data_IF_573126700898
#
_entry.id   IF_573126700898
#
_cell.length_a   1.000
_cell.length_b   1.000
_cell.length_c   1.000
_cell.angle_alpha   90.00
_cell.angle_beta   90.00
_cell.angle_gamma   90.00
#
_symmetry.space_group_name_H-M   'P 1'
#
loop_
_entity.id
_entity.type
_entity.pdbx_description
1 polymer ?
#
# COMPACT_ATOMS: atom_id res chain seq x y z
N UNK A 1 38.53 25.14 24.44
CA UNK A 1 38.38 25.86 24.77
C UNK A 1 38.44 27.19 23.86
N UNK A 2 37.98 28.63 24.12
CA UNK A 2 37.74 29.63 23.23
C UNK A 2 39.05 30.68 24.45
N UNK A 3 40.02 31.07 23.41
CA UNK A 3 40.85 31.36 24.01
C UNK A 3 40.74 33.02 23.58
N UNK A 4 41.43 33.96 23.72
CA UNK A 4 41.64 35.51 23.40
C UNK A 4 42.91 36.16 23.59
N UNK A 5 43.38 36.02 22.46
CA UNK A 5 44.97 35.94 22.43
C UNK A 5 44.79 37.67 21.89
N UNK A 6 45.59 38.26 22.88
CA UNK A 6 45.89 39.74 22.77
C UNK A 6 47.22 39.82 22.86
N UNK A 7 47.11 39.64 21.30
CA UNK A 7 48.54 39.99 20.00
C UNK A 7 49.12 41.42 20.35
N UNK A 8 48.49 42.66 20.30
CA UNK A 8 49.04 44.31 20.31
C UNK A 8 49.03 44.45 22.30
N UNK A 9 49.78 44.51 22.01
CA UNK A 9 50.60 45.05 23.53
C UNK A 9 51.98 45.67 23.97
N UNK A 10 51.61 46.95 24.67
CA UNK A 10 52.94 47.83 24.95
C UNK A 10 54.03 47.05 25.55
N UNK A 11 55.31 46.96 24.74
CA UNK A 11 56.33 45.68 25.06
C UNK A 11 56.20 44.90 23.97
N UNK A 12 55.46 43.94 23.19
CA UNK A 12 55.61 42.99 22.28
C UNK A 12 55.53 42.11 23.05
N UNK A 13 55.04 41.31 22.24
CA UNK A 13 54.61 40.08 22.80
C UNK A 13 55.78 38.60 22.68
N UNK A 14 55.99 37.63 23.36
CA UNK A 14 56.77 36.68 23.33
C UNK A 14 56.59 35.72 22.48
N UNK A 15 57.32 35.29 21.49
CA UNK A 15 56.38 34.01 20.22
C UNK A 15 57.12 32.85 20.94
N UNK A 16 56.87 32.25 22.42
CA UNK A 16 57.60 31.31 22.32
C UNK A 16 56.66 29.84 21.93
N UNK A 17 57.41 28.76 22.15
CA UNK A 17 56.44 27.08 21.66
C UNK A 17 55.18 27.33 23.03
N UNK A 18 55.36 27.72 23.62
CA UNK A 18 54.18 27.13 24.58
C UNK A 18 53.02 28.32 24.04
N UNK A 19 53.01 29.53 23.57
CA UNK A 19 52.25 30.24 22.79
C UNK A 19 51.81 29.25 21.90
N UNK A 20 52.60 29.44 20.80
CA UNK A 20 52.25 28.39 19.66
C UNK A 20 51.61 26.97 19.83
N UNK A 21 51.65 26.28 20.84
CA UNK A 21 50.80 25.22 20.90
C UNK A 21 49.66 25.38 21.90
N UNK A 22 49.45 26.36 22.43
CA UNK A 22 48.34 27.37 22.58
C UNK A 22 46.99 27.49 21.69
N UNK A 23 47.54 28.34 20.51
CA UNK A 23 47.18 28.51 19.53
C UNK A 23 46.73 27.35 18.55
N UNK A 24 47.70 26.56 18.63
CA UNK A 24 47.34 24.86 18.06
C UNK A 24 46.18 24.38 18.51
N UNK A 25 45.99 24.16 19.97
CA UNK A 25 45.08 23.71 20.79
C UNK A 25 43.59 24.41 20.33
N UNK A 26 44.06 25.57 20.28
CA UNK A 26 42.66 26.77 19.71
C UNK A 26 41.73 26.41 18.94
N UNK A 27 42.38 25.86 17.41
CA UNK A 27 42.08 25.87 16.12
C UNK A 27 41.84 24.52 15.89
N UNK A 28 42.37 23.40 16.92
CA UNK A 28 41.57 22.08 17.06
C UNK A 28 40.18 21.85 17.76
N UNK A 29 39.71 22.71 17.89
CA UNK A 29 38.01 22.74 18.34
C UNK A 29 37.42 22.51 16.82
N UNK A 30 37.77 23.17 15.47
CA UNK A 30 37.01 22.90 14.19
C UNK A 30 37.26 21.52 14.08
N UNK A 31 37.93 20.56 14.86
CA UNK A 31 37.60 19.05 14.31
C UNK A 31 36.62 18.42 14.30
N UNK A 32 35.90 19.11 15.67
CA UNK A 32 34.64 18.37 16.14
C UNK A 32 33.45 18.31 14.84
N UNK A 33 33.58 19.63 13.60
CA UNK A 33 32.87 19.79 12.97
C UNK A 33 32.57 18.40 11.74
N UNK A 34 34.17 17.75 11.37
CA UNK A 34 34.43 16.94 11.18
C UNK A 34 33.64 15.62 11.69
N UNK A 35 33.67 15.50 13.17
CA UNK A 35 33.06 14.70 13.73
C UNK A 35 31.47 14.21 13.55
N UNK A 36 31.26 15.89 12.85
CA UNK A 36 29.63 16.28 13.33
C UNK A 36 29.16 15.50 12.08
N UNK A 37 29.91 16.17 11.14
CA UNK A 37 29.76 15.32 9.40
C UNK A 37 29.84 14.04 8.98
N UNK A 38 30.50 13.26 9.92
CA UNK A 38 30.64 11.65 10.02
C UNK A 38 31.79 11.66 8.83
N UNK A 39 31.89 10.41 9.38
CA UNK A 39 33.33 9.89 7.99
C UNK A 39 33.26 9.47 6.99
N UNK A 40 34.43 10.08 6.20
CA UNK A 40 34.06 10.05 4.31
C UNK A 40 32.93 11.31 3.90
N UNK A 41 32.92 12.43 4.44
CA UNK A 41 31.91 13.16 3.95
C UNK A 41 32.78 14.25 3.08
N UNK A 42 32.05 15.06 2.38
CA UNK A 42 32.36 16.16 1.64
C UNK A 42 31.79 17.08 2.30
N UNK A 43 32.05 18.14 2.94
CA UNK A 43 31.96 19.63 3.68
C UNK A 43 31.93 20.79 2.52
N UNK A 44 32.65 21.04 1.85
CA UNK A 44 32.47 21.82 1.09
C UNK A 44 33.29 22.00 -0.44
N UNK A 45 32.93 21.93 -1.58
CA UNK A 45 33.67 21.80 -2.91
C UNK A 45 33.42 20.69 -3.23
N UNK A 46 34.19 20.27 -3.93
CA UNK A 46 34.68 18.80 -4.57
C UNK A 46 33.33 18.63 -5.61
N UNK A 47 32.98 19.49 -6.54
CA UNK A 47 31.97 19.33 -7.55
C UNK A 47 32.59 18.35 -8.67
N UNK A 48 32.19 17.49 -9.27
CA UNK A 48 32.83 16.96 -10.35
C UNK A 48 31.93 17.83 -11.95
N UNK A 49 33.62 18.49 -12.28
CA UNK A 49 33.26 19.11 -13.67
C UNK A 49 33.44 18.04 -14.97
N UNK A 50 32.54 17.67 -15.96
CA UNK A 50 33.47 16.54 -16.45
C UNK A 50 33.78 15.19 -15.76
N UNK A 51 35.16 15.58 -16.53
CA UNK A 51 36.33 13.97 -16.07
C UNK A 51 37.08 14.65 -14.71
N UNK A 52 36.82 16.05 -14.02
CA UNK A 52 37.78 16.28 -13.03
C UNK A 52 36.77 16.87 -11.65
N UNK A 53 37.69 16.75 -10.79
CA UNK A 53 36.76 16.99 -9.28
C UNK A 53 36.97 18.34 -8.98
N UNK A 54 36.73 19.37 -8.61
CA UNK A 54 37.22 20.95 -8.30
C UNK A 54 38.01 20.93 -6.58
N UNK A 55 38.76 21.16 -6.11
CA UNK A 55 39.07 21.30 -4.59
C UNK A 55 38.09 21.74 -3.70
N UNK A 56 38.40 21.16 -2.37
CA UNK A 56 37.52 21.25 -1.16
C UNK A 56 37.98 20.54 -0.38
N UNK A 57 36.79 20.66 0.59
CA UNK A 57 36.97 19.78 2.18
C UNK A 57 36.53 18.90 2.31
N UNK A 58 37.18 17.67 2.99
CA UNK A 58 36.56 16.26 3.24
C UNK A 58 36.65 15.90 4.90
N UNK A 59 35.95 15.66 5.31
CA UNK A 59 36.28 14.93 6.26
C UNK A 59 36.13 13.57 6.73
N UNK A 60 37.51 12.80 7.04
CA UNK A 60 38.33 11.44 7.40
C UNK A 60 38.29 10.98 8.53
N UNK A 61 38.13 10.31 9.04
CA UNK A 61 37.91 9.56 10.82
C UNK A 61 37.69 10.98 11.51
N UNK A 62 36.94 11.89 11.42
CA UNK A 62 36.99 12.61 12.44
C UNK A 62 37.69 14.06 12.30
N UNK A 63 38.53 14.19 11.33
CA UNK A 63 39.66 15.42 11.00
C UNK A 63 39.18 15.65 9.29
N UNK A 64 39.41 16.88 9.63
CA UNK A 64 38.95 18.02 8.21
C UNK A 64 40.41 17.84 7.06
N UNK A 65 39.93 17.48 6.27
CA UNK A 65 41.39 17.65 5.21
C UNK A 65 41.24 18.43 4.27
N UNK A 66 42.27 19.32 3.44
CA UNK A 66 41.96 20.06 2.84
C UNK A 66 42.12 18.73 1.37
N UNK A 67 41.25 18.96 0.34
CA UNK A 67 41.14 17.81 -1.08
C UNK A 67 41.81 19.26 -1.98
N UNK A 68 42.99 18.52 -3.17
CA UNK A 68 42.93 19.11 -3.87
C UNK A 68 42.59 19.28 -5.47
N UNK A 69 41.55 18.51 -5.21
CA UNK A 69 41.17 17.87 -6.45
C UNK A 69 41.81 16.64 -7.63
N UNK A 70 41.06 17.27 -8.78
CA UNK A 70 42.13 15.73 -10.25
C UNK A 70 41.32 15.34 -10.49
N UNK A 71 41.13 14.43 -11.49
CA UNK A 71 41.02 13.53 -12.53
C UNK A 71 40.06 12.52 -12.04
N UNK A 72 38.96 12.53 -12.49
CA UNK A 72 38.16 11.65 -11.44
C UNK A 72 37.51 10.52 -12.56
N UNK A 73 37.94 9.29 -11.92
CA UNK A 73 37.43 7.98 -12.22
C UNK A 73 36.65 7.35 -11.64
N UNK A 74 35.42 6.09 -11.60
CA UNK A 74 34.57 5.64 -11.13
C UNK A 74 35.39 4.81 -9.95
N UNK A 75 36.43 4.11 -10.18
CA UNK A 75 37.26 3.41 -9.26
C UNK A 75 38.20 4.25 -8.61
N UNK A 76 38.96 5.64 -8.79
CA UNK A 76 39.15 6.07 -8.09
C UNK A 76 39.01 6.32 -6.62
N UNK A 77 40.37 5.95 -5.73
CA UNK A 77 40.66 6.28 -4.52
C UNK A 77 41.17 7.68 -3.74
N UNK A 78 41.51 7.86 -2.80
CA UNK A 78 42.02 9.28 -2.20
C UNK A 78 42.90 8.48 -1.34
N UNK A 79 43.80 8.95 -1.07
CA UNK A 79 44.88 9.04 0.27
C UNK A 79 44.77 10.40 0.88
N UNK A 80 45.70 10.32 2.36
CA UNK A 80 46.08 11.54 2.84
C UNK A 80 47.86 11.48 2.27
N UNK A 81 48.11 12.88 1.85
CA UNK A 81 49.54 12.57 1.31
C UNK A 81 50.03 13.77 2.56
N UNK A 82 51.41 13.06 3.14
CA UNK A 82 52.50 13.90 4.16
C UNK A 82 53.14 14.53 3.37
N UNK A 83 53.28 16.09 3.67
CA UNK A 83 54.38 16.56 2.74
C UNK A 83 55.22 17.39 4.01
N UNK A 84 56.53 16.87 4.34
CA UNK A 84 57.19 17.33 5.50
C UNK A 84 58.28 18.59 4.50
N UNK A 85 57.88 19.86 5.69
CA UNK A 85 58.45 21.01 4.88
C UNK A 85 59.59 21.41 5.42
N UNK A 86 61.14 21.10 5.81
CA UNK A 86 62.30 21.07 6.19
C UNK A 86 62.44 22.85 6.25
N UNK A 87 62.83 23.34 7.42
CA UNK A 87 63.62 24.54 7.57
C UNK A 87 64.91 24.69 8.35
N UNK A 88 65.75 25.00 7.89
CA UNK A 88 67.16 25.59 8.55
C UNK A 88 66.84 25.98 9.70
N UNK A 89 66.86 25.74 10.72
CA UNK A 89 67.08 26.42 12.19
C UNK A 89 68.40 27.73 12.38
N UNK A 90 68.93 28.42 13.39
CA UNK A 90 69.76 29.10 13.64
C UNK A 90 71.26 28.27 13.62
N UNK A 91 70.84 27.05 14.25
CA UNK A 91 71.84 26.07 14.24
C UNK A 91 72.65 25.66 13.48
N UNK A 92 71.94 25.86 12.51
CA UNK A 92 72.47 25.26 10.68
C UNK A 92 72.11 23.65 10.32
N UNK A 93 71.15 23.49 11.51
CA UNK A 93 70.32 21.90 11.24
C UNK A 93 69.11 22.63 10.84
N UNK A 94 68.82 21.55 9.38
CA UNK A 94 67.53 21.23 8.99
C UNK A 94 66.49 20.33 10.12
N UNK A 95 65.77 21.17 10.36
CA UNK A 95 64.56 20.32 11.04
C UNK A 95 63.32 20.24 10.46
N UNK A 96 62.22 18.84 10.36
CA UNK A 96 61.17 19.58 10.03
C UNK A 96 60.75 20.41 10.42
N UNK A 97 59.96 21.44 10.11
CA UNK A 97 59.05 22.31 10.73
C UNK A 97 57.39 22.07 10.72
N UNK A 98 56.89 21.77 9.49
CA UNK A 98 55.50 21.98 8.90
C UNK A 98 55.50 20.71 8.59
N UNK A 99 54.49 20.17 8.92
CA UNK A 99 53.78 18.69 8.28
C UNK A 99 52.34 19.14 7.21
N UNK A 100 52.30 19.05 6.40
CA UNK A 100 50.93 19.56 5.81
C UNK A 100 50.55 17.94 4.72
N UNK A 101 49.54 18.37 5.43
CA UNK A 101 48.44 17.02 5.08
C UNK A 101 47.13 16.87 4.65
N UNK A 102 47.21 16.79 3.03
CA UNK A 102 46.31 17.14 1.84
C UNK A 102 45.45 15.69 1.23
N UNK A 103 44.32 15.82 0.88
CA UNK A 103 44.17 14.68 0.09
C UNK A 103 44.09 14.82 -1.21
N UNK A 104 44.14 13.78 -1.50
CA UNK A 104 44.80 14.09 -3.40
C UNK A 104 44.24 12.38 -4.11
N UNK A 105 43.75 12.44 -5.02
CA UNK A 105 43.46 11.02 -5.93
C UNK A 105 45.24 10.01 -5.98
N UNK A 106 44.94 9.07 -6.29
CA UNK A 106 45.65 8.11 -5.99
C UNK A 106 45.48 6.78 -4.89
N UNK A 107 46.50 6.21 -5.05
CA UNK A 107 46.66 5.26 -4.60
C UNK A 107 47.91 5.52 -3.00
N UNK A 108 47.50 5.41 -1.79
CA UNK A 108 48.64 5.74 -0.90
C UNK A 108 48.38 4.05 0.08
N UNK A 109 49.55 4.56 1.44
CA UNK A 109 49.60 2.83 2.20
C UNK A 109 48.03 3.47 2.57
N UNK A 110 47.20 3.75 3.34
CA UNK A 110 45.52 3.81 3.18
C UNK A 110 44.70 4.70 2.67
N UNK A 111 43.86 3.58 1.78
CA UNK A 111 43.27 4.83 0.44
C UNK A 111 41.53 4.02 0.94
N UNK A 112 41.01 5.27 0.58
CA UNK A 112 39.31 5.58 0.80
C UNK A 112 38.97 5.84 -0.45
N UNK A 113 37.87 4.57 -0.87
CA UNK A 113 37.01 4.96 -2.21
C UNK A 113 36.25 6.28 -2.25
N UNK A 114 36.59 7.02 -3.48
CA UNK A 114 36.08 8.31 -3.54
C UNK A 114 34.68 8.30 -3.96
N UNK A 115 34.24 6.81 -4.08
CA UNK A 115 32.18 6.55 -4.19
C UNK A 115 32.01 6.33 -2.96
N UNK A 116 32.29 6.41 -1.56
CA UNK A 116 32.11 6.13 -0.38
C UNK A 116 32.00 7.91 -0.08
N UNK A 117 32.55 8.85 -0.66
CA UNK A 117 31.99 9.54 0.19
C UNK A 117 31.17 10.59 -0.35
N UNK A 118 30.05 10.93 0.72
CA UNK A 118 29.08 11.64 0.35
C UNK A 118 28.81 13.19 0.92
N UNK A 119 28.30 14.05 -0.27
CA UNK A 119 28.09 15.32 -0.11
C UNK A 119 27.14 15.50 0.93
N UNK A 120 27.03 16.38 1.96
CA UNK A 120 25.77 16.72 2.90
C UNK A 120 25.38 17.80 2.01
N UNK A 121 23.66 17.43 2.30
CA UNK A 121 22.99 18.58 1.69
C UNK A 121 22.82 19.58 2.80
N UNK A 122 22.74 20.86 2.81
CA UNK A 122 22.69 22.29 3.51
C UNK A 122 21.51 22.00 4.55
N UNK A 123 21.90 22.61 6.08
CA UNK A 123 20.79 22.51 6.86
C UNK A 123 19.18 22.95 7.11
N UNK A 124 19.32 23.65 5.70
CA UNK A 124 18.23 24.31 5.18
C UNK A 124 17.72 23.69 4.33
N UNK A 125 18.18 22.80 3.41
CA UNK A 125 17.58 21.75 2.42
C UNK A 125 16.96 20.29 3.22
N UNK A 126 17.94 19.69 4.13
CA UNK A 126 17.12 19.16 5.03
C UNK A 126 15.62 19.30 5.75
N UNK A 127 15.80 20.60 6.37
CA UNK A 127 14.78 21.51 7.00
C UNK A 127 13.27 21.43 6.17
N UNK A 128 13.97 21.54 4.85
CA UNK A 128 12.82 21.81 3.56
C UNK A 128 11.86 20.46 3.44
N UNK A 129 12.89 19.61 3.30
CA UNK A 129 12.36 18.52 3.13
C UNK A 129 11.41 17.96 3.98
N UNK A 130 11.84 17.61 5.01
CA UNK A 130 11.39 17.43 6.83
C UNK A 130 10.27 17.92 7.09
N UNK A 131 9.88 19.30 6.29
CA UNK A 131 8.61 20.00 6.62
C UNK A 131 7.89 19.88 5.51
N UNK A 132 8.41 18.82 3.99
CA UNK A 132 7.43 18.79 2.99
C UNK A 132 6.97 17.11 2.99
N UNK A 133 7.84 16.30 4.12
CA UNK A 133 7.48 14.99 4.26
C UNK A 133 6.39 14.96 5.24
N UNK A 134 5.44 13.73 4.71
CA UNK A 134 4.23 12.91 6.11
C UNK A 134 5.27 13.17 7.61
N UNK A 135 4.14 14.08 8.22
CA UNK A 135 4.43 13.71 9.60
C UNK A 135 3.84 12.15 9.55
N UNK A 136 4.79 12.20 11.30
CA UNK A 136 3.71 10.60 11.90
C UNK A 136 2.20 10.30 12.01
N UNK A 137 1.85 11.69 12.33
CA UNK A 137 0.69 11.97 12.72
C UNK A 137 -0.23 11.86 10.99
N UNK A 138 0.05 11.75 9.88
CA UNK A 138 -0.31 12.23 8.98
C UNK A 138 -0.40 10.51 8.18
N UNK A 139 0.70 9.85 8.80
CA UNK A 139 1.07 8.40 8.44
C UNK A 139 0.32 7.56 9.48
N UNK A 140 0.02 7.57 10.50
CA UNK A 140 -0.85 7.34 11.16
C UNK A 140 -2.63 7.38 11.34
N UNK A 141 -2.70 8.40 10.56
CA UNK A 141 -3.98 8.66 9.98
C UNK A 141 -4.80 8.21 9.02
N UNK A 142 -3.64 7.74 8.03
CA UNK A 142 -3.98 6.80 6.83
C UNK A 142 -3.78 5.21 7.10
N UNK A 143 -3.44 5.11 7.93
CA UNK A 143 -3.02 3.62 8.32
C UNK A 143 -4.73 3.24 8.92
N UNK A 144 -4.70 4.36 10.03
CA UNK A 144 -6.19 4.03 10.77
C UNK A 144 -7.39 3.91 9.65
N UNK A 145 -6.97 5.08 8.44
CA UNK A 145 -8.54 5.35 7.36
C UNK A 145 -8.22 3.55 6.33
N UNK A 146 -6.77 3.32 6.02
CA UNK A 146 -6.59 1.64 5.42
C UNK A 146 -7.60 0.55 6.57
N UNK A 147 -7.37 0.58 8.11
CA UNK A 147 -7.82 -0.67 8.61
C UNK A 147 -9.21 -0.53 8.53
N UNK A 148 -9.98 0.69 8.46
CA UNK A 148 -11.47 0.86 8.03
C UNK A 148 -12.12 0.57 6.94
N UNK A 149 -11.25 0.46 5.88
CA UNK A 149 -11.57 0.19 4.80
C UNK A 149 -11.26 -1.46 4.58
N UNK A 150 -10.31 -1.71 5.01
CA UNK A 150 -10.43 -3.51 5.06
C UNK A 150 -11.21 -4.18 5.74
N UNK A 151 -11.62 -3.27 7.02
CA UNK A 151 -13.34 -4.22 7.80
C UNK A 151 -14.33 -3.56 6.98
N UNK A 152 -14.72 -2.96 6.18
CA UNK A 152 -15.73 -2.80 5.19
C UNK A 152 -15.45 -3.74 3.51
N UNK A 153 -14.41 -3.60 2.91
CA UNK A 153 -13.95 -4.80 1.91
C UNK A 153 -14.13 -6.04 2.05
N UNK A 154 -13.50 -6.79 3.13
CA UNK A 154 -13.55 -7.91 3.96
C UNK A 154 -14.73 -9.17 3.42
N UNK A 155 -15.75 -8.67 3.39
CA UNK A 155 -16.64 -9.45 3.03
C UNK A 155 -16.81 -9.76 1.25
N UNK A 156 -15.72 -8.75 0.37
CA UNK A 156 -15.88 -8.56 -0.74
C UNK A 156 -14.77 -9.25 -1.33
N UNK A 157 -14.99 -10.67 -1.22
CA UNK A 157 -13.58 -11.65 -2.04
C UNK A 157 -13.89 -12.66 -3.49
N UNK A 158 -13.54 -13.13 -3.98
CA UNK A 158 -13.82 -13.95 -5.18
C UNK A 158 -14.92 -14.90 -4.39
N UNK A 159 -15.97 -15.52 -4.89
CA UNK A 159 -16.96 -16.25 -4.31
C UNK A 159 -17.83 -15.85 -3.62
N UNK A 160 -17.09 -14.69 -2.16
CA UNK A 160 -17.60 -14.34 -1.25
C UNK A 160 -19.15 -13.41 -1.28
N UNK A 161 -19.38 -13.02 -2.34
CA UNK A 161 -20.47 -12.10 -2.61
C UNK A 161 -21.01 -11.85 -3.76
N UNK A 162 -22.04 -12.07 -4.16
CA UNK A 162 -23.26 -11.36 -4.76
C UNK A 162 -23.58 -10.26 -5.19
N UNK A 163 -23.84 -9.63 -6.02
CA UNK A 163 -24.74 -7.97 -6.22
C UNK A 163 -25.65 -8.47 -7.44
N UNK A 164 -26.55 -7.70 -6.95
CA UNK A 164 -27.59 -7.62 -8.20
C UNK A 164 -26.79 -5.98 -9.36
N UNK A 165 -26.79 -6.24 -10.38
CA UNK A 165 -26.12 -5.25 -11.03
C UNK A 165 -26.86 -5.15 -12.33
N UNK A 166 -27.05 -4.00 -12.42
CA UNK A 166 -28.34 -3.30 -13.26
C UNK A 166 -27.90 -2.73 -14.85
N UNK A 167 -27.46 -2.86 -14.95
CA UNK A 167 -26.11 -2.39 -16.48
C UNK A 167 -26.10 -3.87 -16.94
N UNK A 168 -25.59 -3.78 -18.40
CA UNK A 168 -25.28 -4.79 -19.41
C UNK A 168 -23.80 -5.45 -18.96
N UNK A 169 -23.66 -6.52 -19.11
CA UNK A 169 -22.35 -7.25 -19.00
C UNK A 169 -21.33 -6.95 -19.78
N UNK A 170 -21.14 -6.26 -20.67
CA UNK A 170 -20.42 -5.31 -21.52
C UNK A 170 -19.81 -4.77 -20.52
N UNK A 171 -20.48 -3.52 -19.62
CA UNK A 171 -20.18 -2.51 -18.61
C UNK A 171 -20.11 -3.22 -17.08
N UNK A 172 -19.45 -4.37 -17.12
CA UNK A 172 -18.93 -4.79 -15.72
C UNK A 172 -18.20 -4.28 -15.29
N UNK A 173 -17.56 -3.74 -14.04
CA UNK A 173 -16.85 -2.96 -13.50
C UNK A 173 -15.28 -3.53 -13.65
N UNK A 174 -13.73 -3.42 -13.35
CA UNK A 174 -12.96 -4.20 -13.68
C UNK A 174 -12.63 -4.93 -12.34
N UNK A 175 -12.09 -5.96 -11.77
CA UNK A 175 -12.25 -6.70 -10.92
C UNK A 175 -13.52 -7.29 -10.53
N UNK A 176 -15.04 -7.43 -11.53
CA UNK A 176 -15.69 -7.51 -11.31
C UNK A 176 -16.44 -9.06 -12.32
N UNK A 177 -16.62 -9.82 -12.40
CA UNK A 177 -17.50 -10.58 -13.52
C UNK A 177 -18.79 -10.93 -13.52
N UNK A 178 -19.66 -11.27 -14.16
CA UNK A 178 -20.93 -11.74 -14.02
C UNK A 178 -20.82 -13.66 -13.16
N UNK A 179 -22.15 -13.28 -12.37
CA UNK A 179 -21.97 -14.97 -11.26
C UNK A 179 -23.17 -15.46 -12.77
N UNK A 180 -22.80 -16.57 -12.97
CA UNK A 180 -23.77 -17.61 -13.63
C UNK A 180 -24.44 -18.42 -13.31
N UNK A 181 -23.73 -18.81 -12.03
CA UNK A 181 -24.55 -19.74 -11.18
C UNK A 181 -25.96 -19.14 -10.91
N UNK A 182 -26.06 -17.75 -10.40
CA UNK A 182 -27.39 -17.39 -10.18
C UNK A 182 -28.40 -16.76 -11.17
N UNK A 183 -28.23 -17.36 -12.47
CA UNK A 183 -28.95 -17.21 -13.73
C UNK A 183 -30.21 -17.49 -13.48
N UNK A 184 -31.34 -16.94 -13.48
CA UNK A 184 -32.78 -17.09 -13.37
C UNK A 184 -32.89 -17.86 -12.10
N UNK A 185 -32.16 -17.21 -11.21
CA UNK A 185 -32.37 -17.98 -9.32
C UNK A 185 -32.73 -16.75 -8.06
N UNK A 186 -33.34 -16.97 -7.33
CA UNK A 186 -33.81 -15.98 -6.71
C UNK A 186 -33.22 -16.22 -5.17
N UNK A 187 -32.15 -15.28 -4.53
CA UNK A 187 -30.93 -15.50 -3.29
C UNK A 187 -32.22 -15.77 -2.20
N UNK A 188 -31.72 -17.20 -1.40
CA UNK A 188 -32.62 -17.18 -0.07
C UNK A 188 -31.88 -17.20 1.10
N UNK A 189 -32.25 -16.65 2.02
CA UNK A 189 -31.50 -16.72 3.64
C UNK A 189 -30.90 -18.11 4.03
N UNK A 190 -29.77 -18.67 4.04
CA UNK A 190 -29.75 -20.19 4.67
C UNK A 190 -30.10 -19.97 5.79
N UNK A 191 -30.86 -21.44 6.36
CA UNK A 191 -31.39 -21.66 7.65
C UNK A 191 -31.07 -22.57 8.04
N UNK A 192 -30.14 -22.91 8.67
CA UNK A 192 -29.40 -24.72 9.43
C UNK A 192 -31.16 -25.35 9.77
N UNK A 193 -32.03 -24.93 10.34
CA UNK A 193 -32.62 -25.62 11.27
C UNK A 193 -34.05 -25.76 10.22
N UNK A 194 -33.97 -25.91 9.40
CA UNK A 194 -35.04 -25.51 7.69
C UNK A 194 -34.45 -26.89 7.04
N UNK A 195 -35.12 -27.83 7.03
CA UNK A 195 -34.61 -28.74 5.78
C UNK A 195 -33.92 -28.43 4.24
N UNK A 196 -35.30 -27.15 3.75
CA UNK A 196 -35.44 -26.94 2.47
C UNK A 196 -34.31 -25.80 2.67
N UNK A 197 -33.44 -25.42 3.61
CA UNK A 197 -32.49 -24.45 3.56
C UNK A 197 -31.33 -24.53 4.18
N UNK A 198 -31.37 -25.66 4.64
CA UNK A 198 -30.08 -26.37 5.28
C UNK A 198 -28.64 -26.26 4.96
N UNK A 199 -28.71 -26.68 3.76
CA UNK A 199 -27.31 -26.38 2.10
C UNK A 199 -27.40 -25.52 1.88
N UNK A 200 -26.17 -25.27 1.88
CA UNK A 200 -25.46 -23.52 1.49
C UNK A 200 -25.29 -23.78 0.01
N UNK A 201 -25.66 -23.22 -0.71
CA UNK A 201 -25.64 -23.30 -2.09
C UNK A 201 -26.79 -24.32 -3.12
N UNK A 202 -27.86 -24.81 -2.35
CA UNK A 202 -28.29 -25.72 -2.54
C UNK A 202 -29.40 -25.15 -3.22
N UNK A 203 -30.00 -25.67 -4.60
CA UNK A 203 -30.72 -25.52 -5.26
C UNK A 203 -32.15 -25.85 -5.35
N UNK A 204 -33.53 -25.23 -5.53
CA UNK A 204 -34.81 -25.59 -4.77
C UNK A 204 -35.73 -24.91 -5.61
N UNK A 205 -37.38 -25.10 -5.50
CA UNK A 205 -38.14 -24.30 -6.03
C UNK A 205 -38.61 -24.53 -7.99
N UNK A 206 -39.67 -24.19 -8.66
CA UNK A 206 -39.89 -25.17 -10.04
C UNK A 206 -40.20 -23.09 -10.03
N UNK A 207 -40.53 -23.28 -11.40
CA UNK A 207 -40.93 -22.27 -12.42
C UNK A 207 -42.81 -22.26 -12.55
N UNK A 208 -43.41 -23.72 -12.56
CA UNK A 208 -44.45 -23.40 -12.47
C UNK A 208 -45.06 -24.65 -11.61
N UNK A 209 -46.30 -25.36 -11.47
CA UNK A 209 -46.42 -26.28 -10.70
C UNK A 209 -48.01 -26.58 -11.00
N UNK A 210 -47.77 -27.78 -10.96
CA UNK A 210 -49.32 -28.20 -11.47
C UNK A 210 -49.92 -29.01 -10.13
N UNK A 211 -51.37 -29.08 -9.55
CA UNK A 211 -52.06 -29.32 -8.66
C UNK A 211 -51.96 -30.68 -8.53
N UNK A 212 -51.60 -31.31 -7.15
CA UNK A 212 -51.39 -32.88 -6.81
C UNK A 212 -52.87 -33.47 -6.19
N UNK A 213 -53.64 -34.28 -6.42
CA UNK A 213 -54.96 -34.72 -5.46
C UNK A 213 -54.94 -34.46 -4.08
N UNK A 214 -53.81 -34.37 -3.28
CA UNK A 214 -53.35 -34.07 -1.83
C UNK A 214 -53.82 -32.59 -1.88
N UNK A 215 -53.54 -32.03 -2.74
CA UNK A 215 -53.06 -30.07 -3.20
C UNK A 215 -54.78 -29.77 -2.92
N UNK A 216 -55.54 -30.67 -3.15
CA UNK A 216 -57.15 -30.12 -3.87
C UNK A 216 -57.43 -30.08 -2.00
N UNK A 217 -58.20 -28.97 -1.96
CA UNK A 217 -59.21 -29.10 -0.87
C UNK A 217 -60.76 -30.03 -0.56
N UNK A 218 -60.38 -30.43 0.45
CA UNK A 218 -61.51 -31.19 0.54
C UNK A 218 -63.20 -30.90 0.01
N UNK A 219 -64.14 -31.32 -0.51
CA UNK A 219 -65.23 -31.08 -1.07
C UNK A 219 -65.90 -31.96 -1.32
N UNK A 220 -67.34 -31.85 -1.57
CA UNK A 220 -68.26 -33.07 -1.16
C UNK A 220 -69.46 -32.49 -2.51
N UNK A 221 -70.30 -33.11 -2.83
CA UNK A 221 -71.38 -32.80 -4.09
C UNK A 221 -72.46 -33.83 -3.72
N UNK A 222 -73.93 -32.75 -3.72
CA UNK A 222 -74.84 -33.80 -3.65
C UNK A 222 -76.14 -33.27 -4.97
N UNK A 223 -76.41 -33.83 -6.02
CA UNK A 223 -76.64 -33.87 -6.68
C UNK A 223 -77.69 -34.94 -6.95
N UNK A 224 -78.94 -34.91 -6.63
CA UNK A 224 -80.32 -35.91 -6.78
C UNK A 224 -81.02 -35.42 -7.81
N UNK A 225 -81.78 -36.29 -8.54
CA UNK A 225 -82.91 -36.19 -9.31
C UNK A 225 -83.78 -37.32 -9.40
N UNK A 226 -85.09 -36.94 -9.68
CA UNK A 226 -85.81 -37.70 -9.91
C UNK A 226 -86.44 -37.32 -11.17
N UNK A 227 -86.99 -38.88 -11.99
CA UNK A 227 -87.46 -38.40 -13.41
C UNK A 227 -88.90 -39.09 -13.30
N UNK A 228 -89.97 -38.50 -13.73
CA UNK A 228 -91.07 -39.51 -13.85
C UNK A 228 -91.44 -40.05 -15.10
N UNK A 229 -91.36 -41.45 -14.79
CA UNK A 229 -91.38 -42.51 -16.43
C UNK A 229 -93.13 -42.57 -16.61
N UNK A 230 -93.24 -42.40 -17.93
CA UNK A 230 -94.62 -42.43 -18.71
C UNK A 230 -95.10 -41.04 -18.80
N UNK A 231 -95.34 -40.28 -19.82
CA UNK A 231 -96.28 -39.87 -20.33
C UNK A 231 -96.50 -38.11 -19.75
N UNK A 232 -95.97 -37.14 -20.73
CA UNK A 232 -96.91 -36.18 -19.56
C UNK A 232 -98.36 -35.82 -19.77
N UNK A 233 -99.14 -36.64 -19.21
CA UNK A 233 -100.54 -36.28 -18.75
C UNK A 233 -100.71 -36.51 -17.01
N UNK A 234 -100.73 -35.78 -16.64
CA UNK A 234 -100.79 -35.98 -14.68
C UNK A 234 -102.17 -37.11 -14.81
N UNK A 235 -101.21 -38.12 -14.22
CA UNK A 235 -101.96 -39.27 -13.10
C UNK A 235 -101.28 -40.76 -13.36
N UNK A 236 -100.47 -41.16 -12.79
CA UNK A 236 -99.68 -42.97 -12.48
C UNK A 236 -98.49 -43.64 -13.18
N UNK A 237 -97.66 -42.35 -12.96
CA UNK A 237 -95.92 -42.40 -13.33
C UNK A 237 -95.47 -42.96 -11.87
N UNK A 238 -94.49 -44.08 -12.27
CA UNK A 238 -93.60 -44.42 -11.11
C UNK A 238 -92.03 -43.22 -11.35
N UNK A 239 -91.75 -43.10 -10.60
CA UNK A 239 -90.55 -42.23 -9.82
C UNK A 239 -89.58 -42.95 -10.02
N UNK A 240 -88.31 -42.70 -10.05
CA UNK A 240 -87.00 -43.53 -10.22
C UNK A 240 -85.98 -42.62 -10.48
N UNK A 241 -85.34 -43.04 -9.03
CA UNK A 241 -84.23 -42.09 -7.89
C UNK A 241 -83.15 -42.77 -8.50
N UNK A 242 -81.89 -41.62 -8.72
CA UNK A 242 -80.43 -42.23 -8.96
C UNK A 242 -79.71 -40.95 -9.15
N UNK A 243 -78.71 -41.50 -8.89
CA UNK A 243 -77.16 -40.42 -8.72
C UNK A 243 -76.67 -40.33 -10.35
N UNK A 244 -75.86 -39.44 -10.53
CA UNK A 244 -75.40 -38.89 -12.16
C UNK A 244 -74.21 -38.66 -11.74
N UNK A 245 -72.95 -38.94 -12.32
CA UNK A 245 -71.94 -38.02 -12.14
C UNK A 245 -71.93 -36.56 -12.78
N UNK A 246 -71.25 -35.71 -12.53
CA UNK A 246 -71.14 -34.88 -13.10
C UNK A 246 -69.42 -35.07 -14.42
N UNK A 247 -69.86 -33.76 -15.61
CA UNK A 247 -68.99 -33.90 -16.34
C UNK A 247 -67.03 -33.36 -15.60
N UNK A 248 -66.22 -34.02 -15.71
CA UNK A 248 -65.09 -33.47 -15.69
C UNK A 248 -64.66 -31.91 -15.46
N UNK A 249 -64.07 -31.14 -15.05
CA UNK A 249 -63.67 -29.92 -15.61
C UNK A 249 -62.52 -29.48 -14.67
N UNK A 250 -61.91 -28.92 -15.18
CA UNK A 250 -59.84 -28.52 -15.10
C UNK A 250 -59.31 -29.22 -16.07
N UNK A 251 -58.83 -28.33 -16.78
CA UNK A 251 -57.14 -28.57 -17.29
C UNK A 251 -55.73 -28.71 -17.13
N UNK A 252 -55.94 -29.51 -15.56
CA UNK A 252 -54.90 -29.74 -15.46
C UNK A 252 -53.53 -29.00 -16.01
N UNK A 253 -53.82 -27.87 -15.89
CA UNK A 253 -52.53 -27.33 -17.26
C UNK A 253 -51.43 -26.60 -15.19
N UNK A 254 -50.46 -26.55 -15.29
CA UNK A 254 -49.66 -26.11 -14.81
C UNK A 254 -49.47 -24.60 -14.59
N UNK A 255 -49.63 -23.85 -13.23
CA UNK A 255 -49.77 -22.59 -12.80
C UNK A 255 -48.32 -21.86 -12.76
N UNK A 256 -48.34 -20.41 -13.15
CA UNK A 256 -47.07 -19.92 -12.97
C UNK A 256 -47.26 -19.71 -11.63
N UNK A 257 -45.36 -20.23 -10.76
CA UNK A 257 -45.41 -20.07 -9.51
C UNK A 257 -44.39 -18.75 -9.17
N UNK A 258 -43.55 -17.98 -10.68
CA UNK A 258 -42.94 -16.96 -10.38
C UNK A 258 -43.40 -15.56 -10.12
N UNK A 259 -43.12 -15.13 -9.25
CA UNK A 259 -43.69 -13.59 -8.19
C UNK A 259 -42.77 -12.72 -8.72
N UNK A 260 -43.83 -11.59 -9.21
CA UNK A 260 -43.35 -10.63 -10.06
C UNK A 260 -42.18 -9.81 -9.43
N UNK A 261 -41.35 -10.36 -10.63
CA UNK A 261 -39.86 -9.41 -10.77
C UNK A 261 -39.20 -8.61 -11.62
N UNK A 262 -38.10 -8.11 -11.43
CA UNK A 262 -37.53 -7.56 -11.97
C UNK A 262 -35.75 -8.04 -12.70
N UNK A 263 -35.54 -8.36 -13.99
CA UNK A 263 -34.22 -9.05 -14.27
C UNK A 263 -33.49 -7.75 -14.00
N UNK A 264 -31.95 -8.59 -13.28
CA UNK A 264 -30.64 -7.43 -13.27
C UNK A 264 -29.56 -9.12 -13.30
N UNK A 265 -28.49 -8.53 -13.83
CA UNK A 265 -27.15 -9.55 -13.85
C UNK A 265 -27.11 -9.80 -12.41
N UNK A 266 -26.36 -10.48 -12.25
CA UNK A 266 -25.55 -10.98 -10.68
C UNK A 266 -24.25 -10.61 -11.22
N UNK A 267 -23.85 -10.15 -10.17
CA UNK A 267 -21.93 -9.96 -10.36
C UNK A 267 -21.07 -10.17 -8.68
N UNK A 268 -20.55 -10.84 -9.13
CA UNK A 268 -19.30 -11.49 -8.10
C UNK A 268 -17.81 -10.92 -8.29
N UNK A 269 -16.99 -10.49 -7.68
CA UNK A 269 -15.53 -9.68 -7.53
C UNK A 269 -14.72 -10.84 -8.07
N UNK A 270 -13.52 -10.35 -8.96
CA UNK A 270 -12.73 -11.53 -9.57
C UNK A 270 -11.34 -10.88 -9.53
N UNK A 271 -11.13 -10.32 -8.58
CA UNK A 271 -9.83 -10.13 -8.08
C UNK A 271 -8.81 -11.37 -8.68
N UNK A 272 -7.44 -11.01 -9.10
CA UNK A 272 -6.20 -11.35 -9.88
C UNK A 272 -5.23 -11.67 -8.51
#
# INVERSE_FOLDING_TARGET
MKYNFKFLQTGGMPLTNDLMNTIEEAYEIFEVLGDLAGNKTILSGCETVGSSVNPGVVAIEGKLYYFEGGVYSPTATVYIHTEEIPKTFEDQLSKTLIEKRTVKFGTGATSYNWSEFLKLETLRSIQVKVNNTATQVDVSALTARIEKLELKTAPIINGGIVVAWRKPAAQIPAGWKECLDFRGKTIVGWSPNESEFNTLGGEFGTKTHTLTIDQMPRHSHQHYWTIGSGGASGRGGTLVDGYRNTTETGGNQPHNNIQPSRIALYIEPNFQ
#
